data_IF_281496436961
#
_entry.id   IF_281496436961
#
_cell.length_a   1.000
_cell.length_b   1.000
_cell.length_c   1.000
_cell.angle_alpha   90.00
_cell.angle_beta   90.00
_cell.angle_gamma   90.00
#
_symmetry.space_group_name_H-M   'P 1'
#
loop_
_entity.id
_entity.type
_entity.pdbx_description
1 polymer ?
#
# COMPACT_ATOMS: atom_id res chain seq x y z
N UNK A 1 33.13 27.28 40.27
CA UNK A 1 33.09 26.71 39.12
C UNK A 1 31.93 25.72 38.32
N UNK A 2 30.98 25.25 39.20
CA UNK A 2 30.13 23.97 39.35
C UNK A 2 28.81 24.52 38.98
N UNK A 3 28.36 26.30 39.08
CA UNK A 3 26.82 26.65 39.24
C UNK A 3 26.26 26.75 37.79
N UNK A 4 26.87 27.36 37.16
CA UNK A 4 26.81 28.14 35.42
C UNK A 4 26.70 26.63 34.74
N UNK A 5 26.97 25.36 34.90
CA UNK A 5 26.97 24.14 34.39
C UNK A 5 25.70 23.28 34.65
N UNK A 6 25.02 23.27 35.36
CA UNK A 6 23.39 22.78 35.85
C UNK A 6 22.75 23.91 35.13
N UNK A 7 22.68 25.10 35.08
CA UNK A 7 21.70 25.80 34.04
C UNK A 7 22.16 25.44 33.07
N UNK A 8 22.92 25.31 32.23
CA UNK A 8 23.25 24.70 31.22
C UNK A 8 22.91 23.51 30.50
N UNK A 9 22.57 22.53 31.81
CA UNK A 9 21.96 20.94 31.65
C UNK A 9 20.54 21.18 31.65
N UNK A 10 19.51 22.00 32.12
CA UNK A 10 18.11 22.56 32.20
C UNK A 10 17.84 22.96 31.10
N UNK A 11 19.28 24.22 30.32
CA UNK A 11 18.16 24.16 29.27
C UNK A 11 18.57 23.53 28.27
N UNK A 12 18.48 22.21 28.01
CA UNK A 12 18.93 21.37 26.60
C UNK A 12 18.36 19.94 27.22
N UNK A 13 17.36 20.25 28.07
CA UNK A 13 16.36 18.93 28.36
C UNK A 13 15.32 19.58 27.82
N UNK A 14 14.83 20.92 27.76
CA UNK A 14 13.79 21.49 27.27
C UNK A 14 13.36 21.57 25.57
N UNK A 15 14.35 21.28 24.74
CA UNK A 15 14.67 21.14 22.88
C UNK A 15 14.18 20.02 22.34
N UNK A 16 13.88 19.21 23.51
CA UNK A 16 13.83 17.68 22.73
C UNK A 16 11.81 16.97 22.71
N UNK A 17 11.49 17.93 22.46
CA UNK A 17 9.73 17.58 22.64
C UNK A 17 8.83 18.48 21.30
N UNK A 18 9.73 18.27 19.92
CA UNK A 18 9.07 18.46 19.14
C UNK A 18 9.28 17.27 17.53
N UNK A 19 9.07 16.78 17.98
CA UNK A 19 8.51 15.31 16.96
C UNK A 19 7.34 15.53 16.55
N UNK A 20 7.13 16.36 15.84
CA UNK A 20 5.52 16.50 15.07
C UNK A 20 6.07 15.45 14.22
N UNK A 21 5.31 13.86 14.63
CA UNK A 21 5.04 12.77 13.52
C UNK A 21 4.47 13.81 12.31
N UNK A 22 5.06 14.07 11.35
CA UNK A 22 4.63 14.35 9.54
C UNK A 22 3.68 13.55 9.57
N UNK A 23 2.25 14.37 9.15
CA UNK A 23 1.58 13.66 8.86
C UNK A 23 1.39 13.17 7.39
N UNK A 24 1.92 12.20 7.09
CA UNK A 24 2.34 11.71 6.35
C UNK A 24 1.03 11.60 5.08
N UNK A 25 0.82 12.00 4.15
CA UNK A 25 -0.09 12.11 3.56
C UNK A 25 -0.17 11.03 2.71
N UNK A 26 -1.83 10.59 2.68
CA UNK A 26 -1.95 8.73 2.13
C UNK A 26 -1.53 8.99 0.40
N UNK A 27 -0.44 7.67 0.36
CA UNK A 27 -0.28 7.85 -1.11
C UNK A 27 -1.14 7.42 -2.18
N UNK A 28 -1.21 8.05 -2.78
CA UNK A 28 -1.93 8.58 -3.92
C UNK A 28 -2.87 6.78 -4.69
N UNK A 29 -4.00 6.50 -4.76
CA UNK A 29 -4.23 5.09 -4.82
C UNK A 29 -4.96 4.86 -6.07
N UNK A 30 -5.08 3.74 -6.79
CA UNK A 30 -5.38 3.62 -8.33
C UNK A 30 -6.42 2.18 -8.11
N UNK A 31 -7.93 2.50 -8.34
CA UNK A 31 -8.77 1.60 -8.75
C UNK A 31 -8.27 0.84 -9.88
N UNK A 32 -7.50 -1.02 -9.26
CA UNK A 32 -7.37 -1.91 -10.52
C UNK A 32 -8.27 -2.98 -10.31
N UNK A 33 -8.41 -3.89 -11.05
CA UNK A 33 -8.33 -5.59 -11.60
C UNK A 33 -7.32 -6.40 -11.30
N UNK A 34 -7.17 -7.01 -10.68
CA UNK A 34 -5.83 -8.12 -10.88
C UNK A 34 -6.45 -9.63 -10.68
N UNK A 35 -5.85 -10.19 -11.94
CA UNK A 35 -6.34 -11.52 -12.76
C UNK A 35 -5.19 -12.03 -12.85
N UNK A 36 -5.43 -13.20 -12.49
CA UNK A 36 -4.51 -14.45 -13.02
C UNK A 36 -5.14 -15.77 -13.46
N UNK A 37 -4.48 -16.56 -14.06
CA UNK A 37 -4.66 -17.93 -14.44
C UNK A 37 -5.45 -18.86 -13.45
N UNK A 38 -6.24 -19.76 -14.36
CA UNK A 38 -6.93 -20.52 -13.17
C UNK A 38 -6.29 -21.77 -12.20
N UNK A 39 -4.94 -21.99 -12.82
CA UNK A 39 -3.71 -22.52 -12.04
C UNK A 39 -3.08 -22.11 -11.56
N UNK A 40 -2.70 -20.80 -11.00
CA UNK A 40 -2.17 -20.13 -10.11
C UNK A 40 -2.41 -21.11 -8.67
N UNK A 41 -1.33 -20.71 -8.40
CA UNK A 41 -1.57 -21.30 -6.87
C UNK A 41 -2.32 -20.12 -5.85
N UNK A 42 -3.01 -20.86 -4.55
CA UNK A 42 -3.84 -19.63 -4.14
C UNK A 42 -2.94 -18.65 -3.23
N UNK A 43 -1.44 -19.26 -2.58
CA UNK A 43 -0.55 -18.44 -1.99
C UNK A 43 -0.43 -17.23 -2.55
N UNK A 44 -0.06 -17.55 -4.20
CA UNK A 44 0.47 -15.94 -4.76
C UNK A 44 -0.58 -15.16 -5.08
N UNK A 45 -1.93 -15.67 -5.06
CA UNK A 45 -2.64 -14.70 -4.83
C UNK A 45 -3.20 -13.77 -3.69
N UNK A 46 -2.64 -14.73 -2.65
CA UNK A 46 -2.91 -14.37 -1.01
C UNK A 46 -2.06 -13.25 -1.03
N UNK A 47 -0.37 -14.06 -1.38
CA UNK A 47 0.42 -12.56 -1.08
C UNK A 47 0.29 -11.44 -1.85
N UNK A 48 -0.44 -11.64 -3.17
CA UNK A 48 -0.18 -9.96 -3.72
C UNK A 48 -2.02 -8.86 -3.00
N UNK A 49 -2.36 -10.00 -2.85
CA UNK A 49 -3.30 -9.12 -1.64
C UNK A 49 -2.80 -8.59 -0.13
N UNK A 50 -1.98 -9.77 0.59
CA UNK A 50 -1.44 -8.94 1.25
C UNK A 50 -0.23 -8.31 1.10
N UNK A 51 0.30 -7.54 -0.03
CA UNK A 51 1.72 -6.78 -0.21
C UNK A 51 0.43 -5.59 -0.53
N UNK A 52 -0.75 -5.30 -1.05
CA UNK A 52 -1.64 -4.42 -0.77
C UNK A 52 -2.31 -3.66 0.13
N UNK A 53 -2.58 -4.71 1.18
CA UNK A 53 -3.29 -4.02 2.33
C UNK A 53 -1.87 -3.56 3.27
N UNK A 54 -0.62 -4.10 2.95
CA UNK A 54 0.20 -3.99 3.66
C UNK A 54 0.88 -2.59 3.60
N UNK A 55 0.78 -1.99 2.27
CA UNK A 55 1.18 -0.79 1.61
C UNK A 55 0.08 0.02 1.82
N UNK A 56 -1.13 -0.22 2.72
CA UNK A 56 -2.49 0.77 3.69
C UNK A 56 -3.33 0.71 1.79
N UNK A 57 -3.24 0.05 0.87
CA UNK A 57 -4.23 -0.35 0.14
C UNK A 57 -5.29 -1.17 0.78
N UNK A 58 -6.62 -1.33 -0.27
CA UNK A 58 -7.74 -2.14 0.21
C UNK A 58 -8.48 -3.06 -1.06
N UNK A 59 -8.51 -4.10 -0.66
CA UNK A 59 -8.94 -5.18 -1.24
C UNK A 59 -10.51 -4.91 -1.44
N UNK A 60 -11.32 -4.73 -2.16
CA UNK A 60 -12.58 -3.76 -2.83
C UNK A 60 -13.84 -4.99 -3.30
N UNK A 61 -12.98 -6.39 -3.88
CA UNK A 61 -13.74 -7.49 -4.42
C UNK A 61 -12.64 -8.57 -4.29
N UNK A 62 -13.06 -9.57 -4.12
CA UNK A 62 -12.07 -11.13 -4.37
C UNK A 62 -13.44 -11.64 -5.20
N UNK A 63 -12.99 -12.47 -6.43
CA UNK A 63 -14.29 -12.87 -7.50
C UNK A 63 -14.25 -14.72 -7.05
N UNK A 64 -15.47 -14.69 -7.45
CA UNK A 64 -15.84 -16.39 -7.34
C UNK A 64 -15.36 -17.20 -8.30
N UNK A 65 -15.55 -16.17 -9.60
CA UNK A 65 -15.83 -16.82 -11.06
C UNK A 65 -14.34 -17.15 -11.40
N UNK A 66 -13.83 -15.91 -11.53
CA UNK A 66 -12.09 -15.74 -12.25
C UNK A 66 -10.95 -15.73 -10.66
N UNK A 67 -9.82 -16.49 -10.91
CA UNK A 67 -9.12 -16.26 -10.14
C UNK A 67 -8.17 -14.56 -10.08
N UNK A 68 -8.99 -14.00 -9.38
CA UNK A 68 -8.23 -12.56 -9.07
C UNK A 68 -9.00 -11.54 -8.11
N UNK A 69 -8.51 -10.33 -7.77
CA UNK A 69 -9.39 -9.41 -6.97
C UNK A 69 -9.56 -7.98 -7.49
N UNK A 70 -10.59 -7.15 -7.17
CA UNK A 70 -10.69 -6.15 -7.33
C UNK A 70 -9.77 -5.03 -5.78
N UNK A 71 -9.09 -4.29 -6.42
CA UNK A 71 -8.57 -3.55 -4.92
C UNK A 71 -7.91 -1.79 -5.57
N UNK A 72 -8.53 -1.04 -4.26
CA UNK A 72 -7.66 0.38 -4.28
C UNK A 72 -6.27 0.30 -3.77
N UNK A 73 -5.19 -0.02 -4.61
CA UNK A 73 -3.79 0.01 -4.24
C UNK A 73 -2.79 1.21 -4.64
N UNK A 74 -1.90 1.42 -3.42
CA UNK A 74 -0.70 2.42 -3.79
C UNK A 74 0.02 2.19 -5.53
N UNK A 75 0.14 2.98 -6.27
CA UNK A 75 1.20 2.63 -7.73
C UNK A 75 2.13 2.12 -7.84
N UNK A 76 3.17 2.03 -6.37
CA UNK A 76 4.37 1.36 -6.12
C UNK A 76 4.18 0.18 -5.98
N UNK A 77 3.25 -0.11 -4.91
CA UNK A 77 2.71 -1.62 -4.54
C UNK A 77 2.48 -2.46 -5.53
N UNK A 78 1.63 -2.18 -6.88
CA UNK A 78 1.33 -2.62 -8.03
C UNK A 78 2.34 -2.74 -9.02
N UNK A 79 3.39 -2.22 -8.75
CA UNK A 79 5.06 -2.89 -9.51
C UNK A 79 5.39 -3.77 -9.43
N UNK A 80 5.39 -4.26 -7.55
CA UNK A 80 5.54 -4.94 -6.43
C UNK A 80 5.09 -6.35 -7.23
N UNK A 81 3.95 -6.16 -7.25
CA UNK A 81 2.27 -7.48 -7.98
C UNK A 81 2.51 -8.17 -8.94
N UNK A 82 2.99 -6.62 -9.81
CA UNK A 82 2.98 -7.34 -11.57
C UNK A 82 4.76 -8.16 -11.65
N UNK A 83 5.78 -7.86 -10.73
CA UNK A 83 6.65 -8.49 -11.19
C UNK A 83 6.57 -9.78 -10.67
N UNK A 84 6.13 -10.12 -9.24
CA UNK A 84 5.98 -11.09 -8.89
C UNK A 84 4.75 -12.09 -10.33
N UNK A 85 3.48 -11.50 -10.70
CA UNK A 85 2.65 -11.84 -11.20
C UNK A 85 3.30 -12.38 -12.85
N UNK A 86 4.81 -12.05 -13.15
CA UNK A 86 5.16 -12.76 -14.32
C UNK A 86 4.99 -13.76 -14.54
N UNK A 87 5.48 -14.60 -13.58
CA UNK A 87 6.05 -16.52 -13.93
C UNK A 87 3.93 -16.90 -13.87
N UNK A 88 3.49 -15.99 -13.33
CA UNK A 88 1.66 -16.59 -13.04
C UNK A 88 1.54 -15.62 -14.30
N UNK A 89 1.96 -15.02 -15.09
CA UNK A 89 0.39 -14.68 -16.08
C UNK A 89 -0.39 -13.51 -15.80
N UNK A 90 0.20 -12.79 -14.54
CA UNK A 90 -0.60 -11.48 -13.98
C UNK A 90 -1.55 -10.36 -14.85
N UNK A 91 -2.27 -10.01 -15.09
CA UNK A 91 -2.74 -8.76 -15.87
C UNK A 91 -3.34 -8.09 -14.55
N UNK A 92 -2.71 -6.13 -14.59
CA UNK A 92 -3.29 -6.18 -13.85
C UNK A 92 -4.27 -4.17 -15.10
N UNK A 93 -5.36 -4.16 -14.35
CA UNK A 93 -6.28 -3.71 -15.10
C UNK A 93 -6.64 -2.17 -14.41
N UNK A 94 -6.42 -1.38 -15.06
CA UNK A 94 -6.96 0.01 -14.34
C UNK A 94 -8.32 -0.25 -14.37
N UNK A 95 -9.40 -0.45 -12.85
CA UNK A 95 -10.44 -0.21 -12.95
C UNK A 95 -11.30 1.41 -14.01
N UNK A 96 -12.36 1.05 -14.89
CA UNK A 96 -13.26 1.90 -15.41
C UNK A 96 -14.32 1.83 -15.67
N UNK A 97 -15.27 3.23 -15.15
CA UNK A 97 -16.33 3.12 -15.18
C UNK A 97 -16.87 2.97 -16.50
N UNK A 98 -18.10 2.12 -16.98
CA UNK A 98 -18.33 2.12 -17.98
C UNK A 98 -20.14 2.80 -17.57
N UNK A 99 -20.99 3.59 -19.13
CA UNK A 99 -21.69 3.98 -18.81
C UNK A 99 -23.01 3.73 -20.43
N UNK A 100 -24.29 3.78 -19.81
CA UNK A 100 -24.97 3.25 -20.38
C UNK A 100 -25.67 4.93 -21.97
N UNK A 101 -25.19 5.04 -22.77
CA UNK A 101 -25.81 5.52 -23.73
C UNK A 101 -26.93 5.87 -24.28
N UNK A 102 -27.58 6.51 -23.46
CA UNK A 102 -29.03 6.85 -23.89
C UNK A 102 -29.61 7.02 -25.69
#
# INVERSE_FOLDING_TARGET
MMIFTKFTQLAVLAISLFSIPGLSAAAPQKSVIVSYPDDTPNNIVQQAMDAIKNAGGVITHEYKLIKGFAAKAPAQVLVTVQAWGKDYHAVIEEDQVVNAND
#
